data_IF_802792223916
#
_entry.id   IF_802792223916
#
_cell.length_a   1.000
_cell.length_b   1.000
_cell.length_c   1.000
_cell.angle_alpha   90.00
_cell.angle_beta   90.00
_cell.angle_gamma   90.00
#
_symmetry.space_group_name_H-M   'P 1'
#
loop_
_entity.id
_entity.type
_entity.pdbx_description
1 polymer ?
#
# COMPACT_ATOMS: atom_id res chain seq x y z
N UNK A 1 -32.66 39.99 50.49
CA UNK A 1 -33.90 39.95 50.33
C UNK A 1 -34.20 40.49 49.09
N UNK A 2 -34.73 39.99 47.95
CA UNK A 2 -35.23 39.00 46.84
C UNK A 2 -34.13 38.41 45.75
N UNK A 3 -33.82 37.69 45.68
CA UNK A 3 -33.63 36.13 45.11
C UNK A 3 -34.36 36.34 43.84
N UNK A 4 -33.83 35.94 43.20
CA UNK A 4 -34.41 34.52 41.61
C UNK A 4 -34.18 35.72 40.31
N UNK A 5 -34.26 34.64 39.35
CA UNK A 5 -33.97 35.35 37.81
C UNK A 5 -32.67 35.66 37.82
N UNK A 6 -31.64 34.84 36.53
CA UNK A 6 -32.10 34.27 35.23
C UNK A 6 -30.74 33.04 35.28
N UNK A 7 -31.34 31.81 35.62
CA UNK A 7 -30.09 31.03 35.43
C UNK A 7 -30.93 30.23 34.00
N UNK A 8 -30.25 30.20 32.80
CA UNK A 8 -31.18 29.33 31.93
C UNK A 8 -30.69 30.31 30.48
N UNK A 9 -29.68 30.23 30.09
CA UNK A 9 -29.16 30.71 28.79
C UNK A 9 -27.89 30.17 28.78
N UNK A 10 -26.91 29.35 29.17
CA UNK A 10 -25.58 29.19 28.87
C UNK A 10 -24.93 27.80 28.81
N UNK A 11 -25.51 26.45 28.20
CA UNK A 11 -25.57 25.47 27.83
C UNK A 11 -26.16 24.90 26.62
N UNK A 12 -26.04 25.50 25.83
CA UNK A 12 -26.80 24.65 23.68
C UNK A 12 -26.43 25.75 23.35
N UNK A 13 -24.95 25.78 22.96
CA UNK A 13 -24.11 26.51 22.07
C UNK A 13 -22.49 26.25 21.82
N UNK A 14 -22.06 25.17 22.36
CA UNK A 14 -20.92 24.59 21.93
C UNK A 14 -20.71 23.27 22.40
N UNK A 15 -21.84 22.63 21.53
CA UNK A 15 -22.07 21.35 20.57
C UNK A 15 -21.59 21.91 19.49
N UNK A 16 -20.55 22.47 19.17
CA UNK A 16 -19.65 22.47 18.21
C UNK A 16 -19.57 20.77 17.57
N UNK A 17 -20.21 20.28 16.83
CA UNK A 17 -19.59 19.60 15.75
C UNK A 17 -18.37 19.09 16.01
N UNK A 18 -17.63 18.06 16.22
CA UNK A 18 -17.26 17.27 16.28
C UNK A 18 -17.51 16.68 15.00
N UNK A 19 -17.38 17.26 14.11
CA UNK A 19 -16.60 16.58 12.28
C UNK A 19 -15.60 15.67 12.87
N UNK A 20 -16.06 14.66 13.53
CA UNK A 20 -15.20 13.65 13.14
C UNK A 20 -14.92 13.23 12.15
N UNK A 21 -14.20 13.80 11.32
CA UNK A 21 -13.43 13.69 9.94
C UNK A 21 -13.27 11.95 10.00
N UNK A 22 -14.50 11.53 9.55
CA UNK A 22 -14.61 9.95 9.35
C UNK A 22 -13.71 9.48 8.32
N UNK A 23 -12.69 9.61 8.62
CA UNK A 23 -11.31 9.09 7.17
C UNK A 23 -11.66 7.79 6.92
N UNK A 24 -11.88 8.17 5.58
CA UNK A 24 -12.82 7.39 4.71
C UNK A 24 -11.54 5.66 4.88
N UNK A 25 -12.28 4.60 4.85
CA UNK A 25 -11.16 3.50 5.82
C UNK A 25 -11.16 3.04 4.12
N UNK A 26 -9.58 2.49 4.57
CA UNK A 26 -9.10 1.54 2.86
C UNK A 26 -9.68 -0.02 3.09
N UNK A 27 -9.99 -0.40 1.90
CA UNK A 27 -10.79 -1.86 1.90
C UNK A 27 -9.81 -2.42 0.47
N UNK A 28 -8.36 -3.52 0.51
CA UNK A 28 -7.86 -3.98 0.20
C UNK A 28 -8.85 -5.18 -0.47
N UNK A 29 -8.88 -4.93 -1.73
CA UNK A 29 -9.49 -6.10 -2.33
C UNK A 29 -8.64 -6.65 -3.50
N UNK A 30 -9.24 -8.29 -3.94
CA UNK A 30 -8.23 -8.81 -5.11
C UNK A 30 -8.75 -8.67 -6.27
N UNK A 31 -9.49 -8.45 -6.81
CA UNK A 31 -10.14 -7.65 -8.02
C UNK A 31 -11.68 -7.06 -7.66
N UNK A 32 -11.87 -6.19 -9.23
CA UNK A 32 -12.84 -5.21 -9.57
C UNK A 32 -14.49 -5.19 -9.00
N UNK A 33 -14.42 -6.12 -7.97
CA UNK A 33 -15.80 -6.74 -7.96
C UNK A 33 -15.50 -6.02 -6.16
N UNK A 34 -15.80 -4.38 -6.58
CA UNK A 34 -15.82 -3.48 -5.09
C UNK A 34 -17.67 -3.47 -4.71
N UNK A 35 -18.93 -3.50 -5.45
CA UNK A 35 -19.47 -3.04 -5.17
C UNK A 35 -20.52 -4.22 -4.14
N UNK A 36 -19.93 -5.50 -4.11
CA UNK A 36 -20.55 -6.92 -3.84
C UNK A 36 -19.48 -6.53 -2.00
N UNK A 37 -17.89 -6.69 -2.31
CA UNK A 37 -17.35 -6.44 -0.93
C UNK A 37 -17.60 -5.41 -0.19
N UNK A 38 -17.99 -4.22 -0.63
CA UNK A 38 -18.77 -3.22 0.20
C UNK A 38 -19.67 -3.33 0.66
N UNK A 39 -20.72 -3.73 0.17
CA UNK A 39 -22.11 -4.32 0.29
C UNK A 39 -22.22 -5.21 1.70
N UNK A 40 -20.99 -6.24 1.70
CA UNK A 40 -20.85 -7.40 3.13
C UNK A 40 -20.59 -6.04 3.65
N UNK A 41 -19.06 -5.76 3.91
CA UNK A 41 -18.12 -5.13 5.06
C UNK A 41 -19.70 -3.45 5.32
N UNK A 42 -20.16 -2.88 4.90
CA UNK A 42 -21.45 -2.46 5.17
C UNK A 42 -22.25 -3.11 6.25
N UNK A 43 -22.79 -4.47 5.87
CA UNK A 43 -23.73 -5.66 6.98
C UNK A 43 -22.94 -5.56 7.87
N UNK A 44 -21.60 -6.51 7.82
CA UNK A 44 -20.85 -6.59 8.73
C UNK A 44 -20.20 -5.37 9.97
N UNK A 45 -20.29 -4.49 9.50
CA UNK A 45 -19.62 -2.87 10.11
C UNK A 45 -20.86 -2.12 10.80
N UNK A 46 -21.62 -2.32 10.14
CA UNK A 46 -22.89 -0.96 10.09
C UNK A 46 -22.41 0.27 9.34
N UNK A 47 -21.33 0.56 9.00
CA UNK A 47 -20.84 1.63 8.36
C UNK A 47 -21.13 2.25 7.25
N UNK A 48 -21.58 3.23 6.99
CA UNK A 48 -21.84 3.71 5.11
C UNK A 48 -21.29 3.54 4.42
N UNK A 49 -21.68 2.75 2.90
CA UNK A 49 -21.04 3.18 1.62
C UNK A 49 -19.75 3.81 1.39
N UNK A 50 -19.88 5.24 1.89
CA UNK A 50 -19.35 6.40 1.60
C UNK A 50 -17.98 6.31 2.65
N UNK A 51 -17.42 5.45 3.76
CA UNK A 51 -16.54 5.66 4.61
C UNK A 51 -15.63 4.41 4.10
N UNK A 52 -15.78 3.54 2.82
CA UNK A 52 -15.13 2.54 2.19
C UNK A 52 -14.25 3.05 1.15
N UNK A 53 -13.10 3.12 1.05
CA UNK A 53 -12.27 3.19 -0.47
C UNK A 53 -11.73 1.96 -1.12
N UNK A 54 -12.19 0.97 -1.96
CA UNK A 54 -11.98 -0.04 -2.16
C UNK A 54 -10.44 0.34 -2.98
N UNK A 55 -9.65 -0.20 -2.87
CA UNK A 55 -8.24 -0.38 -3.55
C UNK A 55 -7.79 -1.79 -3.72
N UNK A 56 -7.52 -2.05 -5.11
CA UNK A 56 -7.29 -3.30 -5.61
C UNK A 56 -5.43 -3.61 -4.95
N UNK A 57 -5.52 -4.88 -4.82
CA UNK A 57 -4.26 -5.27 -4.14
C UNK A 57 -3.17 -4.79 -5.22
N UNK A 58 -3.16 -4.81 -6.76
CA UNK A 58 -2.22 -4.19 -7.51
C UNK A 58 -1.74 -3.15 -7.26
N UNK A 59 -2.81 -1.96 -7.14
CA UNK A 59 -2.55 -0.81 -6.49
C UNK A 59 -2.24 -0.36 -5.37
N UNK A 60 -2.13 -1.14 -4.51
CA UNK A 60 -1.60 -1.29 -2.96
C UNK A 60 0.14 -1.40 -3.38
N UNK A 61 0.25 -2.81 -3.86
CA UNK A 61 1.89 -2.76 -4.02
C UNK A 61 2.35 -2.35 -5.22
N UNK A 62 1.89 -1.60 -6.47
CA UNK A 62 2.53 -0.92 -7.30
C UNK A 62 3.19 0.17 -6.76
N UNK A 63 2.96 0.84 -5.58
CA UNK A 63 3.13 2.45 -5.16
C UNK A 63 3.87 1.90 -4.15
N UNK A 64 5.05 0.94 -3.92
CA UNK A 64 5.52 0.55 -3.06
C UNK A 64 7.30 0.18 -3.67
N UNK A 65 8.16 1.38 -3.17
CA UNK A 65 9.89 1.23 -3.38
C UNK A 65 9.88 -0.23 -3.14
N UNK A 66 11.16 -1.22 -3.30
CA UNK A 66 11.76 -2.03 -2.88
C UNK A 66 12.65 -2.26 -1.88
N UNK A 67 12.35 -2.27 -0.74
CA UNK A 67 13.55 -2.14 0.28
C UNK A 67 13.93 -3.66 1.01
N UNK A 68 15.09 -3.28 2.00
CA UNK A 68 15.35 -4.39 2.84
C UNK A 68 14.65 -4.37 4.12
N UNK A 69 14.73 -5.28 4.56
CA UNK A 69 14.42 -5.79 5.90
C UNK A 69 14.90 -5.37 7.23
N UNK A 70 16.27 -5.03 6.62
CA UNK A 70 16.88 -4.96 7.78
C UNK A 70 18.33 -3.33 7.48
N UNK A 71 18.56 -3.35 6.13
CA UNK A 71 19.24 -2.43 5.48
C UNK A 71 18.15 -1.68 4.80
N UNK A 72 18.94 -0.51 4.37
CA UNK A 72 18.19 0.88 3.14
C UNK A 72 18.23 0.06 1.76
N UNK A 73 17.05 0.86 1.16
CA UNK A 73 17.40 0.78 -0.30
C UNK A 73 17.93 2.51 -0.79
N UNK A 74 18.86 3.04 -1.64
CA UNK A 74 18.46 4.02 -1.96
C UNK A 74 17.87 4.27 -3.56
N UNK A 75 17.15 5.05 -3.66
CA UNK A 75 16.60 4.87 -4.91
C UNK A 75 16.91 6.12 -5.57
N UNK A 76 17.08 6.58 -6.48
CA UNK A 76 17.43 7.78 -7.44
C UNK A 76 16.99 8.79 -7.67
N UNK A 77 17.73 9.54 -6.81
CA UNK A 77 16.96 10.85 -6.05
C UNK A 77 17.39 12.30 -7.49
N UNK A 78 18.47 11.76 -8.31
CA UNK A 78 18.61 12.57 -8.99
C UNK A 78 17.63 12.72 -10.86
N UNK A 79 18.25 13.35 -11.49
CA UNK A 79 17.46 13.46 -12.72
C UNK A 79 17.81 12.02 -13.54
N UNK A 80 17.05 11.24 -14.30
CA UNK A 80 17.15 9.74 -15.00
C UNK A 80 18.42 10.49 -15.86
N UNK A 81 19.49 9.23 -16.04
CA UNK A 81 20.16 9.35 -16.98
C UNK A 81 20.63 8.14 -18.11
N UNK A 82 20.42 8.31 -19.25
CA UNK A 82 20.61 7.45 -20.54
C UNK A 82 21.81 6.61 -20.38
N UNK A 83 21.22 5.33 -20.70
CA UNK A 83 23.07 4.18 -21.06
C UNK A 83 23.76 5.13 -21.71
N UNK A 84 23.51 5.88 -23.18
CA UNK A 84 24.40 6.77 -24.05
C UNK A 84 25.28 7.83 -23.82
N UNK A 85 24.23 8.52 -21.94
CA UNK A 85 25.09 9.45 -21.58
C UNK A 85 26.05 8.84 -20.90
N UNK A 86 25.59 7.72 -19.75
CA UNK A 86 26.25 7.16 -18.81
C UNK A 86 27.64 6.77 -19.80
N UNK A 87 27.84 5.75 -20.93
CA UNK A 87 29.25 5.53 -21.91
C UNK A 87 29.73 6.80 -22.21
N UNK A 88 29.30 7.75 -22.61
CA UNK A 88 30.08 8.91 -23.08
C UNK A 88 30.60 9.40 -21.85
N UNK A 89 30.49 9.28 -20.38
CA UNK A 89 31.25 9.66 -19.64
C UNK A 89 32.37 8.64 -19.21
N UNK A 90 31.90 7.26 -19.81
CA UNK A 90 32.92 6.37 -19.43
C UNK A 90 34.36 6.38 -20.24
N UNK A 91 33.65 6.75 -21.59
CA UNK A 91 34.94 7.06 -22.90
C UNK A 91 35.72 8.41 -22.28
N UNK A 92 34.89 8.93 -21.77
CA UNK A 92 35.74 10.26 -21.56
C UNK A 92 36.75 10.37 -20.04
N UNK A 93 36.07 9.55 -19.33
CA UNK A 93 37.09 8.96 -18.27
C UNK A 93 38.07 7.95 -18.85
N UNK A 94 37.82 7.02 -19.35
CA UNK A 94 39.20 6.60 -20.44
C UNK A 94 40.22 6.67 -21.04
N UNK A 95 39.76 8.51 -22.08
CA UNK A 95 40.54 9.17 -22.10
C UNK A 95 41.35 10.14 -21.01
N UNK A 96 40.80 10.38 -20.03
CA UNK A 96 41.27 11.10 -19.04
C UNK A 96 42.61 10.44 -18.59
N UNK A 97 42.50 9.12 -17.94
CA UNK A 97 43.39 8.05 -17.89
C UNK A 97 44.47 7.70 -18.67
N UNK A 98 43.84 7.80 -19.67
CA UNK A 98 44.58 7.63 -21.37
C UNK A 98 45.99 8.53 -21.44
N UNK A 99 45.42 9.69 -20.98
CA UNK A 99 46.96 11.10 -21.40
C UNK A 99 47.27 11.69 -19.93
N UNK A 100 46.72 10.86 -18.63
CA UNK A 100 47.23 10.52 -17.52
C UNK A 100 46.65 12.42 -16.69
N UNK A 101 45.12 12.70 -17.01
CA UNK A 101 44.54 13.91 -16.81
C UNK A 101 43.67 13.43 -15.20
N UNK A 102 44.69 12.78 -14.20
CA UNK A 102 44.10 12.12 -13.17
C UNK A 102 43.28 13.14 -12.08
N UNK A 103 43.32 14.13 -12.14
CA UNK A 103 42.42 15.02 -11.31
C UNK A 103 40.68 15.20 -12.35
N UNK A 104 41.15 15.35 -13.53
CA UNK A 104 39.90 15.00 -14.41
C UNK A 104 38.99 13.58 -14.54
N UNK A 105 39.83 12.50 -14.61
CA UNK A 105 39.59 11.05 -14.03
C UNK A 105 38.38 10.68 -13.02
N UNK A 106 39.00 11.35 -11.86
CA UNK A 106 38.94 11.36 -10.50
C UNK A 106 37.20 12.25 -10.86
N UNK A 107 37.06 13.39 -11.30
CA UNK A 107 35.73 14.03 -11.01
C UNK A 107 34.95 12.86 -12.18
N UNK A 108 35.50 13.01 -13.72
CA UNK A 108 34.80 12.18 -14.47
C UNK A 108 33.54 10.58 -13.51
N UNK A 109 35.01 9.99 -12.96
CA UNK A 109 34.95 8.70 -11.93
C UNK A 109 33.41 8.87 -10.85
N UNK A 110 33.70 10.07 -10.19
CA UNK A 110 32.70 10.35 -9.60
C UNK A 110 31.11 10.71 -10.14
N UNK A 111 31.60 11.61 -11.25
CA UNK A 111 29.74 11.61 -12.03
C UNK A 111 29.12 10.36 -12.41
N UNK A 112 29.99 9.71 -13.27
CA UNK A 112 29.55 8.44 -13.55
C UNK A 112 28.97 7.33 -13.32
N UNK A 113 29.65 7.26 -11.43
CA UNK A 113 29.30 7.03 -10.42
C UNK A 113 27.70 7.19 -9.53
N UNK A 114 27.90 8.01 -9.73
CA UNK A 114 26.70 9.05 -9.10
C UNK A 114 25.50 8.63 -10.24
N UNK A 115 25.83 8.44 -11.53
CA UNK A 115 25.01 8.38 -12.49
C UNK A 115 24.03 6.73 -11.98
N UNK A 116 25.00 6.15 -11.70
CA UNK A 116 24.41 4.51 -11.67
C UNK A 116 23.40 4.54 -11.01
N UNK A 117 22.89 4.87 -10.17
CA UNK A 117 21.41 4.77 -9.38
C UNK A 117 20.15 5.24 -10.12
N UNK A 118 20.38 6.06 -10.89
CA UNK A 118 19.81 6.55 -12.35
C UNK A 118 19.85 6.29 -13.15
N UNK A 119 20.29 5.32 -13.81
CA UNK A 119 20.07 4.60 -14.81
C UNK A 119 18.46 4.14 -15.26
N UNK A 120 18.11 5.01 -16.27
CA UNK A 120 16.49 3.82 -17.29
C UNK A 120 16.86 3.21 -17.96
N UNK A 121 18.18 2.27 -18.33
CA UNK A 121 18.65 1.16 -18.53
C UNK A 121 19.23 0.04 -17.92
N UNK A 122 19.26 -1.28 -18.07
CA UNK A 122 19.75 -2.47 -17.93
C UNK A 122 20.90 -1.75 -17.61
N UNK A 123 21.78 -1.95 -16.31
CA UNK A 123 23.41 -1.87 -16.50
C UNK A 123 24.03 -2.85 -16.98
N UNK A 124 24.63 -2.20 -18.11
CA UNK A 124 25.98 -3.52 -18.43
C UNK A 124 26.99 -3.64 -18.09
N UNK A 125 26.78 -4.92 -17.31
CA UNK A 125 28.32 -5.02 -16.33
C UNK A 125 29.42 -4.70 -16.72
N UNK A 126 29.83 -5.27 -17.71
CA UNK A 126 31.03 -4.79 -18.54
C UNK A 126 31.38 -3.46 -18.89
N UNK A 127 30.47 -2.73 -19.08
CA UNK A 127 30.55 -0.95 -18.89
C UNK A 127 30.82 -0.40 -17.67
N UNK A 128 30.01 -0.97 -16.44
CA UNK A 128 30.59 -0.23 -15.32
C UNK A 128 31.54 -1.13 -14.23
N UNK A 129 31.84 -2.30 -14.70
CA UNK A 129 33.52 -2.65 -14.75
C UNK A 129 34.25 -2.35 -14.73
N UNK A 130 34.23 -1.72 -16.11
CA UNK A 130 35.14 -0.71 -16.88
C UNK A 130 35.34 0.46 -16.12
N UNK A 131 34.26 1.24 -15.75
CA UNK A 131 34.28 2.55 -14.96
C UNK A 131 35.09 2.43 -13.90
N UNK A 132 34.64 1.34 -13.15
CA UNK A 132 35.69 1.00 -11.57
C UNK A 132 36.75 0.84 -11.84
N UNK A 133 37.04 -0.21 -12.82
CA UNK A 133 38.74 -0.38 -13.14
C UNK A 133 39.59 0.99 -13.58
N UNK A 134 38.68 2.01 -14.72
CA UNK A 134 39.22 3.00 -14.94
C UNK A 134 39.87 4.05 -13.63
N UNK A 135 38.27 3.78 -13.05
CA UNK A 135 38.67 4.66 -11.74
C UNK A 135 39.71 4.28 -10.39
N UNK A 136 40.29 2.71 -10.48
CA UNK A 136 41.15 2.25 -9.88
C UNK A 136 42.56 2.26 -10.68
N UNK A 137 42.68 2.82 -11.73
CA UNK A 137 43.93 2.81 -12.34
C UNK A 137 44.05 4.55 -12.04
N UNK A 138 42.91 5.40 -12.34
CA UNK A 138 42.88 6.39 -11.93
C UNK A 138 43.42 6.77 -10.31
N UNK A 139 43.11 6.45 -9.16
CA UNK A 139 43.67 6.57 -8.13
C UNK A 139 45.04 6.22 -7.62
N UNK A 140 45.83 4.60 -8.54
CA UNK A 140 46.80 4.22 -7.96
C UNK A 140 48.24 5.60 -8.65
N UNK A 141 47.54 6.34 -10.08
CA UNK A 141 48.24 6.97 -10.30
C UNK A 141 48.52 8.40 -9.64
N UNK A 142 47.18 8.61 -8.92
CA UNK A 142 47.47 9.90 -7.63
C UNK A 142 48.64 9.23 -6.53
N UNK A 143 48.57 7.97 -6.46
CA UNK A 143 49.40 7.45 -5.21
C UNK A 143 48.53 7.30 -4.21
N UNK A 144 46.69 6.48 -4.56
CA UNK A 144 45.94 6.34 -3.44
C UNK A 144 45.36 5.04 -3.55
N UNK A 145 46.33 4.01 -2.97
CA UNK A 145 46.43 2.49 -3.19
C UNK A 145 44.73 1.92 -2.51
N UNK A 146 44.16 2.91 -1.39
CA UNK A 146 43.23 2.40 -0.54
C UNK A 146 41.84 2.35 -1.16
N UNK A 147 42.21 3.74 -2.06
CA UNK A 147 40.94 4.83 -3.06
C UNK A 147 40.85 3.06 -4.31
N UNK A 148 42.03 3.05 -4.86
CA UNK A 148 42.41 1.94 -6.13
C UNK A 148 41.71 0.78 -5.68
N UNK A 149 42.12 -0.14 -4.56
CA UNK A 149 41.59 -1.01 -4.10
C UNK A 149 40.13 -1.47 -3.92
N UNK A 150 39.36 -0.38 -3.66
CA UNK A 150 37.69 0.04 -3.34
C UNK A 150 37.40 -0.07 -4.67
N UNK A 151 37.94 0.29 -5.81
CA UNK A 151 37.78 0.67 -7.04
C UNK A 151 37.96 -0.96 -7.76
N UNK A 152 38.97 -2.05 -7.62
CA UNK A 152 38.89 -2.69 -8.10
C UNK A 152 38.30 -3.77 -7.86
N UNK A 153 38.13 -3.81 -6.26
CA UNK A 153 37.01 -4.63 -5.99
C UNK A 153 35.36 -4.63 -6.11
N UNK A 154 35.62 -3.23 -6.55
CA UNK A 154 33.96 -3.11 -7.38
C UNK A 154 33.79 -3.39 -8.48
N UNK A 155 34.75 -3.54 -9.40
CA UNK A 155 35.36 -3.65 -10.60
C UNK A 155 34.71 -5.49 -10.63
N UNK A 156 35.02 -5.88 -10.05
CA UNK A 156 35.04 -7.45 -10.01
C UNK A 156 34.06 -8.21 -9.20
N UNK A 157 33.39 -7.14 -8.67
CA UNK A 157 31.52 -7.25 -8.41
C UNK A 157 30.54 -7.29 -9.71
N UNK A 158 30.93 -6.85 -10.40
CA UNK A 158 30.32 -6.75 -12.23
C UNK A 158 30.97 -7.96 -12.93
N UNK A 159 32.27 -7.50 -12.86
CA UNK A 159 32.67 -8.76 -13.37
C UNK A 159 33.75 -10.04 -13.03
N UNK A 160 33.45 -10.69 -11.68
CA UNK A 160 34.25 -11.37 -11.06
C UNK A 160 35.88 -11.83 -11.90
N UNK A 161 35.53 -12.40 -12.94
CA UNK A 161 36.88 -12.78 -13.59
C UNK A 161 37.25 -11.60 -14.69
N UNK A 162 37.21 -10.51 -14.18
CA UNK A 162 38.39 -9.15 -14.45
C UNK A 162 39.46 -9.50 -14.89
N UNK A 163 40.39 -9.09 -16.01
CA UNK A 163 41.78 -9.32 -16.15
C UNK A 163 42.51 -8.19 -16.26
N UNK A 164 43.60 -7.78 -15.68
CA UNK A 164 44.78 -6.92 -15.39
C UNK A 164 45.09 -6.40 -17.60
N UNK A 165 44.42 -4.95 -18.17
CA UNK A 165 44.68 -4.59 -19.12
C UNK A 165 45.93 -3.80 -19.06
N UNK A 166 46.84 -4.81 -20.03
CA UNK A 166 48.03 -4.42 -20.74
C UNK A 166 48.39 -3.36 -20.43
N UNK A 167 47.14 -2.24 -20.96
CA UNK A 167 47.76 -0.94 -21.85
C UNK A 167 48.01 0.22 -20.89
N UNK A 168 47.88 -0.23 -19.29
CA UNK A 168 48.39 0.51 -18.18
C UNK A 168 48.89 0.13 -17.39
N UNK A 169 49.85 0.79 -16.43
CA UNK A 169 50.98 0.46 -16.27
C UNK A 169 50.96 -0.32 -14.93
N UNK A 170 52.39 -1.37 -14.82
CA UNK A 170 52.15 -2.02 -14.49
C UNK A 170 52.22 -1.87 -12.86
N UNK A 171 52.46 -0.53 -12.36
CA UNK A 171 52.04 -0.80 -10.63
C UNK A 171 50.67 -0.41 -9.96
N UNK A 172 49.76 -0.34 -11.10
CA UNK A 172 48.36 -0.72 -10.94
C UNK A 172 48.00 -2.42 -10.82
N UNK A 173 48.99 -3.03 -11.66
CA UNK A 173 48.35 -4.44 -11.62
C UNK A 173 48.72 -4.89 -10.09
N UNK A 174 49.80 -5.02 -9.45
CA UNK A 174 49.97 -5.29 -8.31
C UNK A 174 48.60 -4.61 -7.40
N UNK A 175 48.22 -3.83 -6.86
CA UNK A 175 46.98 -3.62 -6.41
C UNK A 175 45.90 -4.57 -6.70
N UNK A 176 45.38 -4.32 -8.50
CA UNK A 176 44.43 -5.41 -8.60
C UNK A 176 44.34 -6.92 -7.92
N UNK A 177 45.31 -7.56 -8.35
CA UNK A 177 46.11 -9.32 -8.44
C UNK A 177 46.13 -9.46 -6.63
N UNK A 178 46.46 -8.04 -5.77
CA UNK A 178 46.18 -8.52 -4.35
C UNK A 178 44.89 -8.80 -4.69
N UNK A 179 43.90 -8.18 -4.69
CA UNK A 179 42.14 -8.17 -4.11
C UNK A 179 41.96 -9.47 -5.21
N UNK A 180 42.24 -9.96 -6.25
CA UNK A 180 42.35 -11.04 -6.59
C UNK A 180 42.78 -12.27 -5.32
N UNK A 181 43.47 -12.23 -4.65
CA UNK A 181 43.48 -12.81 -3.83
C UNK A 181 42.77 -12.96 -2.54
N UNK A 182 42.13 -11.98 -2.40
CA UNK A 182 41.65 -11.56 -1.38
C UNK A 182 40.16 -12.35 -1.16
N UNK A 183 39.86 -13.40 -0.37
CA UNK A 183 38.56 -13.86 -0.13
C UNK A 183 37.48 -12.99 -0.06
N UNK A 184 36.24 -12.86 -0.70
CA UNK A 184 35.20 -11.88 -0.73
C UNK A 184 34.00 -12.56 0.25
N UNK A 185 34.23 -11.49 1.22
CA UNK A 185 33.04 -12.02 2.11
C UNK A 185 31.83 -11.82 1.44
N UNK A 186 30.69 -13.14 1.71
CA UNK A 186 29.67 -13.21 0.95
C UNK A 186 28.54 -13.06 2.17
N UNK A 187 27.36 -12.43 2.04
CA UNK A 187 25.86 -12.84 2.87
C UNK A 187 24.64 -13.21 2.35
N UNK A 188 24.12 -13.82 2.72
CA UNK A 188 22.79 -14.34 2.36
C UNK A 188 21.43 -13.67 1.84
N UNK A 189 21.54 -13.30 0.92
CA UNK A 189 20.04 -12.40 0.79
C UNK A 189 19.14 -13.02 -0.23
N UNK A 190 18.06 -12.79 0.88
CA UNK A 190 16.32 -13.31 0.10
C UNK A 190 15.77 -12.76 -0.30
N UNK A 191 15.20 -12.72 -1.58
CA UNK A 191 13.93 -12.33 -2.33
C UNK A 191 12.88 -12.63 -2.76
N UNK A 192 12.14 -11.49 -2.09
CA UNK A 192 10.67 -11.74 -2.28
C UNK A 192 9.38 -11.18 -2.36
N UNK A 193 8.80 -11.48 -3.50
CA UNK A 193 8.39 -13.11 -3.99
C UNK A 193 10.21 -13.35 -4.48
N UNK A 194 9.76 -14.51 -4.83
CA UNK A 194 10.83 -15.20 -5.63
C UNK A 194 10.86 -14.46 -7.14
N UNK A 195 12.12 -14.27 -7.49
CA UNK A 195 12.28 -13.48 -8.31
C UNK A 195 11.70 -13.88 -9.87
N UNK A 196 10.69 -13.18 -10.79
CA UNK A 196 10.86 -13.74 -11.93
C UNK A 196 11.89 -13.03 -13.08
N UNK A 197 11.22 -12.82 -14.14
CA UNK A 197 11.98 -13.09 -15.31
C UNK A 197 13.25 -11.19 -15.36
N UNK A 198 12.40 -10.44 -14.42
CA UNK A 198 12.78 -8.84 -14.30
C UNK A 198 13.55 -8.44 -13.38
N UNK A 199 14.32 -9.00 -12.64
CA UNK A 199 15.10 -9.02 -11.51
C UNK A 199 16.61 -8.57 -12.11
N UNK A 200 17.43 -7.68 -12.05
CA UNK A 200 18.63 -7.68 -12.46
C UNK A 200 19.55 -7.08 -10.96
N UNK A 201 20.86 -7.93 -10.55
CA UNK A 201 21.65 -7.22 -9.65
C UNK A 201 22.98 -7.35 -10.12
N UNK A 202 23.67 -6.10 -9.99
CA UNK A 202 24.52 -5.60 -10.74
C UNK A 202 24.43 -6.05 -12.35
N UNK A 203 23.72 -5.56 -12.55
CA UNK A 203 23.45 -5.80 -14.33
C UNK A 203 23.24 -7.80 -15.14
N UNK A 204 23.49 -8.38 -14.27
CA UNK A 204 22.82 -9.83 -14.21
C UNK A 204 21.93 -10.61 -13.63
N UNK A 205 21.24 -11.46 -14.39
CA UNK A 205 19.33 -11.80 -14.27
C UNK A 205 19.69 -12.53 -12.85
N UNK A 206 18.51 -12.32 -11.98
CA UNK A 206 18.25 -13.18 -10.63
C UNK A 206 17.51 -14.16 -11.01
N UNK A 207 17.72 -15.14 -10.86
CA UNK A 207 17.08 -16.18 -11.38
C UNK A 207 16.28 -17.42 -10.16
N UNK A 208 17.05 -16.75 -9.18
CA UNK A 208 16.81 -17.76 -7.81
C UNK A 208 16.35 -16.80 -6.53
N UNK A 209 15.28 -17.19 -5.74
CA UNK A 209 15.11 -16.64 -4.10
C UNK A 209 16.31 -16.13 -3.65
N UNK A 210 16.99 -16.97 -3.59
CA UNK A 210 18.31 -17.10 -2.34
C UNK A 210 19.44 -16.69 -2.84
N UNK A 211 20.34 -15.89 -2.75
CA UNK A 211 21.69 -15.54 -3.14
C UNK A 211 22.38 -14.89 -2.10
N UNK A 212 23.73 -15.68 -2.58
CA UNK A 212 25.07 -15.27 -1.98
C UNK A 212 25.69 -14.37 -2.45
N UNK A 213 25.46 -13.07 -1.90
CA UNK A 213 26.32 -11.43 -2.50
C UNK A 213 27.22 -11.13 -1.67
N UNK A 214 28.31 -10.42 -2.09
CA UNK A 214 29.32 -10.21 -1.47
C UNK A 214 28.75 -9.06 -0.75
N UNK A 215 29.17 -8.58 0.55
CA UNK A 215 28.99 -7.62 1.34
C UNK A 215 30.01 -6.33 0.07
N UNK A 216 28.94 -5.30 0.80
CA UNK A 216 29.14 -3.89 -0.41
C UNK A 216 27.87 -3.48 -0.99
N UNK A 217 28.54 -2.28 -1.86
CA UNK A 217 27.03 -1.89 -2.53
C UNK A 217 26.80 -2.17 -3.74
N UNK A 218 25.39 -2.97 -3.75
CA UNK A 218 25.00 -3.11 -4.78
C UNK A 218 23.98 -2.48 -5.74
N UNK A 219 23.43 -2.64 -6.84
CA UNK A 219 22.28 -2.26 -7.60
C UNK A 219 21.59 -2.93 -8.53
N UNK A 220 20.01 -2.83 -7.85
CA UNK A 220 19.40 -3.84 -8.19
C UNK A 220 18.26 -3.02 -9.03
N UNK A 221 17.93 -3.82 -10.21
CA UNK A 221 16.96 -3.40 -11.26
C UNK A 221 15.60 -3.70 -11.57
N UNK A 222 14.43 -2.90 -11.45
CA UNK A 222 13.36 -3.99 -11.64
C UNK A 222 12.48 -3.41 -13.17
N UNK A 223 12.18 -4.00 -13.59
CA UNK A 223 11.28 -3.60 -14.94
C UNK A 223 11.31 -4.46 -16.23
N UNK A 224 10.87 -3.86 -16.78
CA UNK A 224 10.38 -4.54 -18.29
C UNK A 224 10.25 -2.93 -19.02
N UNK A 225 9.72 -2.31 -18.76
CA UNK A 225 9.61 -1.15 -20.00
C UNK A 225 10.32 -0.05 -19.60
N UNK A 226 9.98 0.47 -18.30
CA UNK A 226 10.74 1.35 -17.41
C UNK A 226 11.90 0.74 -17.06
N UNK A 227 13.08 1.14 -16.61
CA UNK A 227 13.69 0.19 -15.24
C UNK A 227 14.42 1.15 -14.46
N UNK A 228 13.86 0.41 -13.20
CA UNK A 228 14.09 1.22 -11.53
C UNK A 228 15.72 0.75 -11.17
N UNK A 229 16.30 1.56 -10.75
CA UNK A 229 17.48 0.94 -10.16
C UNK A 229 17.43 1.79 -8.59
N UNK A 230 17.60 0.74 -7.92
CA UNK A 230 18.51 1.06 -6.63
C UNK A 230 19.70 0.48 -5.54
N UNK A 231 20.23 1.63 -5.41
CA UNK A 231 21.18 1.28 -4.92
C UNK A 231 21.31 0.51 -3.21
N UNK A 232 21.78 -0.48 -2.96
CA UNK A 232 21.83 -1.32 -1.50
C UNK A 232 23.10 -1.80 -1.26
N UNK A 233 23.49 -1.34 0.11
CA UNK A 233 24.18 -1.72 0.79
C UNK A 233 23.80 -3.18 1.69
N UNK A 234 24.26 -4.36 1.50
CA UNK A 234 24.70 -5.35 1.88
C UNK A 234 25.76 -5.50 2.80
N UNK A 235 25.74 -5.52 4.16
CA UNK A 235 26.71 -5.72 5.44
C UNK A 235 26.64 -7.15 6.08
N UNK A 236 25.70 -7.35 6.39
CA UNK A 236 24.80 -8.73 6.87
C UNK A 236 23.39 -9.76 6.04
N UNK A 237 22.92 -10.74 6.23
CA UNK A 237 22.28 -11.34 5.72
C UNK A 237 20.53 -10.18 5.72
N UNK A 238 20.01 -10.28 4.63
CA UNK A 238 18.71 -9.41 4.27
C UNK A 238 17.82 -10.29 3.69
N UNK A 239 16.80 -9.50 3.75
CA UNK A 239 15.51 -9.79 3.14
C UNK A 239 15.44 -8.55 2.02
N UNK A 240 15.45 -8.41 0.49
CA UNK A 240 14.97 -7.70 -0.03
C UNK A 240 13.09 -8.11 -0.58
N UNK A 241 12.27 -7.12 -0.36
CA UNK A 241 11.03 -7.03 -0.96
C UNK A 241 11.15 -6.21 -2.25
N UNK A 242 10.44 -7.13 -2.72
CA UNK A 242 10.07 -6.61 -4.28
C UNK A 242 8.29 -6.23 -4.27
N UNK A 243 7.74 -5.55 -3.83
CA UNK A 243 5.90 -5.07 -4.19
C UNK A 243 5.62 -5.31 -5.17
N UNK A 244 6.27 -4.64 -5.94
CA UNK A 244 5.22 -4.95 -7.79
C UNK A 244 5.84 -6.29 -7.88
N UNK A 245 6.29 -7.37 -7.65
CA UNK A 245 6.23 -8.53 -8.10
C UNK A 245 5.15 -9.30 -7.58
N UNK A 246 4.63 -8.65 -6.95
CA UNK A 246 3.58 -9.87 -5.65
C UNK A 246 2.39 -9.58 -6.97
N UNK A 247 1.61 -10.51 -7.16
CA UNK A 247 0.48 -10.53 -7.68
C UNK A 247 -0.95 -10.33 -6.29
N UNK A 248 -2.32 -10.87 -6.89
CA UNK A 248 -2.95 -10.71 -5.95
C UNK A 248 -3.47 -12.36 -5.11
N UNK A 249 -2.08 -13.18 -5.41
CA UNK A 249 -2.10 -14.02 -4.55
C UNK A 249 -1.72 -14.03 -3.32
N UNK A 250 -0.45 -12.38 -3.04
CA UNK A 250 -0.38 -12.35 -1.28
C UNK A 250 -0.85 -12.06 -0.73
N UNK A 251 -2.73 -11.95 -0.82
CA UNK A 251 -3.80 -11.86 -0.13
C UNK A 251 -3.77 -13.39 0.79
N UNK A 252 -3.43 -14.63 0.01
CA UNK A 252 -3.65 -15.67 0.01
C UNK A 252 -2.87 -16.08 2.03
N UNK A 253 -1.77 -14.76 2.19
CA UNK A 253 -1.09 -14.67 3.47
C UNK A 253 -1.70 -14.38 4.66
N UNK A 254 -2.96 -13.79 4.30
CA UNK A 254 -3.98 -13.45 5.59
C UNK A 254 -3.99 -15.14 6.06
N UNK A 255 -4.38 -16.05 5.73
CA UNK A 255 -4.43 -17.29 6.07
C UNK A 255 -3.25 -18.09 6.76
N UNK A 256 -2.49 -17.17 7.11
CA UNK A 256 -0.84 -18.07 7.15
C UNK A 256 -0.34 -16.95 8.52
N UNK A 257 -0.50 -17.29 9.36
CA UNK A 257 0.19 -16.45 10.62
C UNK A 257 1.41 -16.19 10.57
N UNK A 258 2.62 -16.92 9.63
CA UNK A 258 3.73 -16.68 9.44
C UNK A 258 3.84 -15.75 8.07
N UNK A 259 2.84 -15.30 7.54
CA UNK A 259 2.85 -14.46 6.02
C UNK A 259 2.52 -13.30 6.60
N UNK A 260 1.43 -13.15 7.71
CA UNK A 260 0.36 -12.09 7.98
C UNK A 260 1.61 -10.86 8.78
N UNK A 261 2.53 -11.10 9.21
CA UNK A 261 3.51 -10.20 9.78
C UNK A 261 4.14 -9.37 8.33
N UNK A 262 4.22 -10.15 7.76
CA UNK A 262 4.79 -9.88 6.07
C UNK A 262 4.27 -8.79 5.46
N UNK A 263 2.99 -9.15 5.11
CA UNK A 263 1.75 -8.40 4.50
C UNK A 263 1.18 -6.92 5.32
N UNK A 264 1.36 -7.50 6.87
CA UNK A 264 1.19 -5.91 7.64
C UNK A 264 2.31 -4.97 7.47
N UNK A 265 3.92 -5.29 7.42
CA UNK A 265 4.96 -4.46 6.96
C UNK A 265 4.88 -3.66 5.60
N UNK A 266 4.34 -4.73 4.90
CA UNK A 266 4.28 -3.65 3.36
C UNK A 266 3.11 -3.15 3.58
N UNK A 267 1.65 -3.28 4.15
CA UNK A 267 0.63 -2.07 4.08
C UNK A 267 0.91 -1.09 5.22
N UNK A 268 1.45 -1.08 6.04
CA UNK A 268 2.20 -0.25 7.14
C UNK A 268 3.09 0.53 6.15
N UNK A 269 3.99 0.28 5.31
CA UNK A 269 4.91 1.05 4.44
C UNK A 269 3.93 2.01 3.31
N UNK A 270 2.78 1.11 3.07
CA UNK A 270 1.72 2.16 1.94
C UNK A 270 0.99 3.24 2.75
N UNK A 271 0.44 2.69 3.85
CA UNK A 271 -0.64 3.57 4.92
C UNK A 271 -0.38 4.50 5.73
N UNK A 272 0.63 3.71 6.08
CA UNK A 272 1.30 4.50 7.43
C UNK A 272 0.94 3.42 8.83
N UNK A 273 1.63 3.52 10.13
CA UNK A 273 1.23 2.65 11.34
C UNK A 273 -0.13 3.04 11.91
N UNK A 274 -0.48 4.13 11.38
CA UNK A 274 -2.09 4.57 12.02
C UNK A 274 -3.22 4.61 11.76
N UNK A 275 -3.27 3.03 10.41
CA UNK A 275 -4.38 3.10 10.18
C UNK A 275 -5.02 1.65 10.05
N UNK A 276 -6.21 1.50 10.52
CA UNK A 276 -7.19 0.62 10.29
C UNK A 276 -7.41 0.36 8.99
N UNK A 277 -7.27 -1.31 8.53
CA UNK A 277 -7.52 -1.44 7.37
C UNK A 277 -8.44 -2.61 6.79
N UNK A 278 -9.52 -2.89 5.87
CA UNK A 278 -10.59 -4.08 5.85
C UNK A 278 -9.82 -4.61 4.76
N UNK A 279 -9.62 -6.03 4.85
CA UNK A 279 -9.12 -6.82 4.10
C UNK A 279 -9.82 -7.78 3.35
N UNK A 280 -10.31 -8.17 1.94
CA UNK A 280 -11.61 -9.00 1.73
C UNK A 280 -10.79 -10.17 0.52
N UNK A 281 -10.67 -11.33 1.03
CA UNK A 281 -10.21 -12.38 0.30
C UNK A 281 -10.81 -13.46 -0.03
N UNK A 282 -11.28 -14.34 -0.93
CA UNK A 282 -12.10 -15.16 -1.26
C UNK A 282 -13.61 -15.10 -0.59
N UNK A 283 -13.61 -14.25 -0.33
CA UNK A 283 -15.21 -13.85 0.26
C UNK A 283 -15.12 -13.44 1.67
N UNK A 284 -14.01 -13.55 2.49
CA UNK A 284 -14.09 -13.42 3.61
C UNK A 284 -13.45 -12.33 3.70
N UNK A 285 -13.55 -11.93 5.04
CA UNK A 285 -13.02 -10.17 5.70
C UNK A 285 -12.57 -10.35 6.86
N UNK A 286 -11.43 -9.38 6.69
CA UNK A 286 -10.48 -9.15 7.91
C UNK A 286 -10.14 -7.66 8.07
N UNK A 287 -10.17 -7.50 9.56
CA UNK A 287 -9.87 -5.86 10.31
C UNK A 287 -8.45 -6.01 10.27
N UNK A 288 -7.41 -5.54 9.70
CA UNK A 288 -5.88 -5.20 10.07
C UNK A 288 -5.62 -4.09 11.27
N UNK A 289 -5.40 -3.92 11.91
CA UNK A 289 -4.97 -2.71 12.67
C UNK A 289 -3.33 -2.62 12.91
N UNK A 290 -3.28 -1.75 11.53
CA UNK A 290 -1.48 -1.64 11.79
C UNK A 290 -0.74 -1.22 12.72
N UNK A 291 -1.39 -0.50 13.91
CA UNK A 291 -0.35 -0.15 14.66
C UNK A 291 -0.47 -1.30 15.76
N UNK A 292 -1.27 -2.35 15.96
CA UNK A 292 -1.20 -3.42 16.89
C UNK A 292 -0.76 -4.63 15.58
N UNK A 293 -0.45 -4.80 14.47
CA UNK A 293 -0.25 -5.77 13.47
C UNK A 293 -1.49 -6.73 13.90
N UNK A 294 -2.19 -6.72 14.09
CA UNK A 294 -2.99 -6.80 14.95
C UNK A 294 -4.60 -7.87 13.47
N UNK A 295 -4.00 -9.09 13.01
CA UNK A 295 -5.40 -9.38 12.17
C UNK A 295 -6.91 -10.03 12.92
N UNK A 296 -7.47 -9.49 12.65
CA UNK A 296 -9.02 -10.07 13.45
C UNK A 296 -10.12 -10.10 12.52
N UNK A 297 -10.69 -11.74 12.20
CA UNK A 297 -11.65 -11.86 11.19
C UNK A 297 -12.63 -10.90 11.22
N UNK A 298 -13.96 -10.69 10.74
CA UNK A 298 -15.04 -10.47 10.81
C UNK A 298 -15.53 -10.88 10.71
N UNK A 299 -16.64 -11.30 11.47
CA UNK A 299 -17.81 -12.20 12.08
C UNK A 299 -18.84 -11.84 10.63
N UNK A 300 -19.08 -12.71 9.63
CA UNK A 300 -20.14 -12.26 8.88
C UNK A 300 -21.40 -12.57 10.21
N UNK A 301 -22.39 -11.29 9.92
CA UNK A 301 -23.30 -11.44 10.82
C UNK A 301 -24.16 -12.23 10.66
N UNK A 302 -24.03 -13.93 10.39
CA UNK A 302 -24.91 -14.98 9.97
C UNK A 302 -26.71 -14.29 10.40
N UNK A 303 -27.20 -13.91 9.45
CA UNK A 303 -28.69 -13.34 9.69
C UNK A 303 -29.44 -14.77 9.98
N UNK A 304 -29.40 -14.50 11.50
CA UNK A 304 -29.55 -15.53 11.83
C UNK A 304 -30.49 -16.29 11.72
N UNK A 305 -30.63 -17.33 10.68
CA UNK A 305 -31.46 -17.89 9.84
C UNK A 305 -32.61 -17.91 10.32
N UNK A 306 -34.02 -16.68 9.86
CA UNK A 306 -34.78 -16.41 10.69
C UNK A 306 -35.55 -17.90 10.69
N UNK A 307 -35.83 -18.90 11.41
CA UNK A 307 -36.62 -19.44 11.76
C UNK A 307 -38.15 -18.89 11.72
N UNK A 308 -38.75 -19.07 10.54
CA UNK A 308 -39.96 -18.35 9.87
C UNK A 308 -40.31 -18.38 11.11
N UNK A 309 -40.95 -17.42 11.92
CA UNK A 309 -41.66 -17.49 13.13
C UNK A 309 -43.07 -17.32 12.42
N UNK A 310 -43.42 -18.49 12.52
CA UNK A 310 -44.46 -18.36 11.90
C UNK A 310 -45.81 -17.68 12.23
N UNK A 311 -45.89 -16.78 11.06
CA UNK A 311 -46.90 -15.28 10.86
C UNK A 311 -48.17 -16.20 11.57
N UNK A 312 -48.17 -16.39 12.64
CA UNK A 312 -49.23 -16.64 13.60
C UNK A 312 -50.15 -15.04 13.69
N UNK A 313 -50.82 -15.13 12.50
CA UNK A 313 -51.70 -14.40 12.17
C UNK A 313 -52.39 -13.96 13.39
N UNK A 314 -52.21 -12.75 14.01
CA UNK A 314 -53.07 -12.40 14.94
C UNK A 314 -54.23 -11.55 14.36
N UNK A 315 -55.00 -12.07 14.04
CA UNK A 315 -56.10 -12.01 13.54
C UNK A 315 -56.89 -12.45 14.80
N UNK A 316 -57.76 -11.42 15.62
CA UNK A 316 -59.12 -11.88 16.86
C UNK A 316 -58.88 -11.27 17.83
N UNK A 317 -59.27 -10.18 18.36
CA UNK A 317 -59.14 -9.80 19.23
C UNK A 317 -59.22 -8.41 19.71
N UNK A 318 -60.62 -7.63 19.58
CA UNK A 318 -61.26 -6.39 20.16
C UNK A 318 -60.79 -5.43 21.00
N UNK A 319 -60.05 -4.14 20.38
CA UNK A 319 -59.91 -3.44 21.21
C UNK A 319 -58.78 -2.25 20.73
N UNK A 320 -58.97 -1.44 19.73
CA UNK A 320 -57.47 -0.49 19.34
C UNK A 320 -57.83 0.02 18.10
N UNK A 321 -59.51 0.74 17.45
CA UNK A 321 -59.32 1.71 16.85
C UNK A 321 -58.84 2.85 16.86
N UNK A 322 -57.31 3.57 15.90
CA UNK A 322 -56.80 4.89 15.29
C UNK A 322 -55.29 4.08 15.48
N UNK A 323 -54.73 3.38 14.55
CA UNK A 323 -53.08 3.31 14.18
C UNK A 323 -53.40 3.10 12.49
N UNK A 324 -54.02 2.77 11.74
CA UNK A 324 -54.20 2.41 10.62
C UNK A 324 -53.84 3.54 9.26
N UNK A 325 -53.62 4.81 9.50
CA UNK A 325 -53.25 5.34 8.38
C UNK A 325 -51.94 6.10 8.01
N UNK A 326 -50.98 5.74 8.79
CA UNK A 326 -49.36 5.81 8.47
C UNK A 326 -48.97 4.99 8.14
N UNK A 327 -49.43 3.54 8.36
CA UNK A 327 -48.25 2.30 8.47
C UNK A 327 -48.54 1.48 7.08
N UNK A 328 -49.93 1.94 6.58
CA UNK A 328 -50.45 1.35 5.01
C UNK A 328 -49.24 1.46 3.88
N UNK A 329 -49.18 3.14 4.22
CA UNK A 329 -48.47 3.98 2.86
C UNK A 329 -46.60 3.75 3.07
N UNK A 330 -46.36 3.02 3.94
CA UNK A 330 -44.63 2.59 4.46
C UNK A 330 -44.50 1.29 3.82
N UNK A 331 -45.57 0.31 4.01
CA UNK A 331 -45.73 -0.18 3.84
C UNK A 331 -45.47 -1.28 1.96
N UNK A 332 -46.32 -0.12 1.65
CA UNK A 332 -46.27 -0.69 -0.02
C UNK A 332 -45.44 0.12 -0.60
N UNK A 333 -44.37 1.31 -0.28
CA UNK A 333 -43.61 1.58 -0.65
C UNK A 333 -42.66 0.24 -0.47
N UNK A 334 -42.16 -0.10 0.87
CA UNK A 334 -40.90 -1.19 1.05
C UNK A 334 -41.65 -2.48 0.13
N UNK A 335 -42.76 -2.74 -0.43
CA UNK A 335 -42.22 -4.05 -1.49
C UNK A 335 -42.46 -3.54 -2.68
N UNK A 336 -42.29 -2.32 -3.05
CA UNK A 336 -41.91 -2.06 -4.35
C UNK A 336 -40.18 -1.90 -4.36
N UNK A 337 -39.87 -1.02 -3.27
CA UNK A 337 -38.37 -1.41 -3.27
C UNK A 337 -37.67 -2.94 -3.44
N UNK A 338 -38.52 -3.49 -3.30
CA UNK A 338 -37.96 -4.89 -2.65
C UNK A 338 -37.85 -5.73 -4.17
N UNK A 339 -39.15 -4.81 -5.07
CA UNK A 339 -39.18 -5.44 -6.46
C UNK A 339 -38.18 -5.43 -7.51
N UNK A 340 -37.34 -3.79 -7.13
CA UNK A 340 -36.22 -3.41 -8.21
C UNK A 340 -34.98 -4.29 -7.68
N UNK A 341 -34.99 -5.05 -6.56
CA UNK A 341 -33.96 -6.13 -6.40
C UNK A 341 -33.71 -6.89 -7.18
N UNK A 342 -34.41 -7.27 -7.65
CA UNK A 342 -34.30 -8.75 -8.77
C UNK A 342 -34.08 -8.56 -10.23
N UNK A 343 -33.63 -6.88 -10.93
CA UNK A 343 -34.23 -7.11 -12.02
C UNK A 343 -32.96 -5.35 -12.72
N UNK A 344 -32.20 -5.16 -11.96
CA UNK A 344 -31.13 -4.25 -12.51
C UNK A 344 -29.74 -4.56 -12.89
N UNK A 345 -29.83 -4.40 -13.97
CA UNK A 345 -28.92 -4.98 -14.96
C UNK A 345 -27.64 -3.72 -15.09
N UNK A 346 -27.99 -3.12 -15.01
CA UNK A 346 -27.24 -1.11 -15.66
C UNK A 346 -27.60 -0.48 -14.97
N UNK A 347 -26.32 0.60 -14.90
CA UNK A 347 -26.44 1.93 -14.38
C UNK A 347 -27.45 2.34 -14.48
N UNK A 348 -27.98 2.63 -15.86
CA UNK A 348 -29.52 3.38 -16.23
C UNK A 348 -30.60 3.29 -15.16
N UNK A 349 -30.23 2.01 -14.84
CA UNK A 349 -31.93 1.52 -14.39
C UNK A 349 -31.47 1.89 -12.68
N UNK A 350 -30.14 1.70 -12.15
CA UNK A 350 -30.31 2.43 -11.04
C UNK A 350 -29.98 4.08 -10.78
N UNK A 351 -29.81 4.69 -11.85
CA UNK A 351 -30.15 6.31 -11.89
C UNK A 351 -31.79 6.11 -11.94
N UNK A 352 -32.74 5.59 -12.57
CA UNK A 352 -34.20 5.35 -12.46
C UNK A 352 -34.37 5.31 -11.26
N UNK A 353 -34.26 4.28 -10.05
CA UNK A 353 -34.26 4.00 -9.55
C UNK A 353 -34.19 4.84 -7.60
N UNK A 354 -33.08 5.98 -8.04
CA UNK A 354 -32.91 6.50 -7.46
C UNK A 354 -33.88 8.13 -6.82
N UNK A 355 -34.53 8.27 -7.57
CA UNK A 355 -36.38 9.16 -7.82
C UNK A 355 -36.92 8.54 -7.11
N UNK A 356 -37.32 7.04 -6.96
CA UNK A 356 -38.33 6.44 -6.28
C UNK A 356 -37.97 6.23 -4.79
N UNK A 357 -36.81 6.15 -4.73
CA UNK A 357 -36.09 5.64 -3.47
C UNK A 357 -35.91 7.46 -2.45
N UNK A 358 -35.30 8.04 -3.12
CA UNK A 358 -35.59 9.84 -2.47
C UNK A 358 -36.68 10.03 -2.07
N UNK A 359 -38.04 9.49 -2.73
CA UNK A 359 -39.44 9.59 -2.62
C UNK A 359 -39.75 8.99 -1.26
N UNK A 360 -39.53 8.04 -1.28
CA UNK A 360 -39.96 6.55 -0.25
C UNK A 360 -38.74 7.01 1.49
N UNK A 361 -38.08 7.93 0.97
CA UNK A 361 -36.77 7.89 2.34
C UNK A 361 -37.67 9.33 2.80
N UNK A 362 -37.81 10.69 1.75
CA UNK A 362 -38.79 11.63 2.58
C UNK A 362 -40.64 11.32 3.17
N UNK A 363 -40.97 10.21 2.41
CA UNK A 363 -42.16 9.48 3.40
C UNK A 363 -41.97 9.03 4.04
N UNK A 364 -40.89 8.66 4.72
CA UNK A 364 -40.40 8.12 6.34
C UNK A 364 -40.00 8.43 7.12
N UNK A 365 -39.10 9.90 6.78
CA UNK A 365 -39.04 10.91 7.49
C UNK A 365 -40.43 11.51 7.70
N UNK A 366 -41.17 11.78 7.18
CA UNK A 366 -42.47 12.62 7.31
C UNK A 366 -43.45 11.95 8.39
N UNK A 367 -43.09 10.50 8.14
CA UNK A 367 -43.90 9.27 9.09
C UNK A 367 -43.35 9.52 10.66
N UNK A 368 -41.97 9.49 10.53
CA UNK A 368 -41.42 9.84 12.30
C UNK A 368 -41.67 11.14 12.74
N UNK A 369 -41.68 12.12 12.17
CA UNK A 369 -42.24 13.87 12.61
C UNK A 369 -43.64 13.26 12.80
N UNK A 370 -44.75 12.40 12.15
CA UNK A 370 -45.95 12.57 12.71
C UNK A 370 -46.15 10.97 13.57
N UNK A 371 -45.07 10.49 14.02
CA UNK A 371 -45.42 9.07 15.16
C UNK A 371 -44.86 10.08 16.00
N UNK A 372 -43.52 10.74 16.08
CA UNK A 372 -43.51 11.66 17.22
C UNK A 372 -44.32 12.99 17.52
N UNK A 373 -45.07 13.71 16.73
CA UNK A 373 -46.26 14.44 17.07
C UNK A 373 -47.67 13.63 17.26
N UNK A 374 -47.84 12.42 17.50
CA UNK A 374 -48.33 11.44 18.19
C UNK A 374 -48.37 11.04 19.84
N UNK A 375 -46.58 10.91 19.65
CA UNK A 375 -46.41 10.46 20.98
C UNK A 375 -46.36 11.81 21.69
N UNK A 376 -45.89 12.80 21.54
CA UNK A 376 -46.39 14.14 21.87
C UNK A 376 -47.91 14.32 22.55
N UNK A 377 -48.40 14.02 22.19
CA UNK A 377 -50.08 14.35 22.06
C UNK A 377 -50.43 13.54 22.95
N UNK A 378 -50.03 12.08 22.97
CA UNK A 378 -50.51 10.96 24.29
C UNK A 378 -50.03 11.52 25.84
N UNK A 379 -48.69 12.27 26.13
CA UNK A 379 -48.32 12.60 26.86
C UNK A 379 -49.06 13.83 27.43
N UNK A 380 -49.62 14.49 26.89
CA UNK A 380 -50.71 15.87 26.82
C UNK A 380 -51.61 15.54 27.52
N UNK A 381 -52.37 14.33 27.06
CA UNK A 381 -53.62 13.69 27.13
C UNK A 381 -53.29 13.06 28.43
N UNK A 382 -52.48 12.38 28.99
CA UNK A 382 -52.27 11.56 30.55
C UNK A 382 -51.80 12.64 31.96
N UNK A 383 -51.59 13.82 30.99
CA UNK A 383 -51.44 14.54 32.47
C UNK A 383 -52.74 15.65 32.54
N UNK A 384 -53.57 15.56 31.33
CA UNK A 384 -54.53 16.42 31.83
C UNK A 384 -55.36 15.53 32.90
N UNK A 385 -55.32 13.89 32.48
CA UNK A 385 -56.58 13.24 33.30
C UNK A 385 -55.89 13.03 34.96
N UNK A 386 -54.78 13.20 35.21
CA UNK A 386 -54.32 12.79 36.35
C UNK A 386 -54.30 14.57 37.31
N UNK A 387 -54.93 15.71 36.75
CA UNK A 387 -55.01 17.17 37.43
C UNK A 387 -56.92 17.13 37.49
N UNK A 388 -57.30 16.27 37.21
CA UNK A 388 -58.93 16.98 37.57
C UNK A 388 -59.25 15.76 37.86
N UNK A 389 -58.70 14.97 39.00
CA UNK A 389 -59.00 14.01 39.98
C UNK A 389 -58.39 14.31 41.68
N UNK A 390 -58.88 15.46 42.35
CA UNK A 390 -58.77 15.81 43.24
C UNK A 390 -59.79 16.45 44.11
#
# INVERSE_FOLDING_TARGET
MLAILSIGLALAKDVESAETDAHAVQVIVESEVFDEVIADLVVATGRPVADFVPTPVAEVVQGIEPFLVQSHTEPCSDSIVSGASFNEVVKALQGAVDYDELERARGLAQEATAALGCLDEFLDAQRVARLHFLSGVAAVGEGNGEAAAIAFRRARVFVPDLTWDENYPPDGRLVFDAIAAESVETVELNILPAPQDSIRLDGHVVDTATLNVSKGLHYFQFGTESVSTHAVRLEQDDVLVVPSAYDAEILEWIGDDSQQQRLTDLLQRRFGEEKSIYVSHEGDHWLLNLTEGSWSPLERRRRSGGKKAPVALIVGGAGGAVFLGGAIVGIAGLTRGLQVKNGVETWKDYESAQGPYGAARNQLVAGEVLAAFGAATLGTGLTLHFVMGK
#
